data_IF_713011410552
#
_entry.id   IF_713011410552
#
_cell.length_a   1.000
_cell.length_b   1.000
_cell.length_c   1.000
_cell.angle_alpha   90.00
_cell.angle_beta   90.00
_cell.angle_gamma   90.00
#
_symmetry.space_group_name_H-M   'P 1'
#
loop_
_entity.id
_entity.type
_entity.pdbx_description
1 polymer ?
#
# COMPACT_ATOMS: atom_id res chain seq x y z
N UNK A 1 31.83 -22.22 6.33
CA UNK A 1 30.61 -22.41 5.22
C UNK A 1 30.12 -23.71 4.84
N UNK A 2 30.34 -25.17 5.56
CA UNK A 2 29.70 -25.69 5.31
C UNK A 2 28.50 -25.83 6.06
N UNK A 3 28.17 -25.11 7.04
CA UNK A 3 26.28 -25.63 7.61
C UNK A 3 25.47 -25.02 6.85
N UNK A 4 25.75 -23.81 5.90
CA UNK A 4 24.74 -22.78 5.35
C UNK A 4 24.58 -23.76 4.08
N UNK A 5 25.60 -24.74 3.46
CA UNK A 5 25.61 -25.01 1.84
C UNK A 5 24.51 -26.44 2.81
N UNK A 6 24.56 -27.06 3.52
CA UNK A 6 23.74 -28.13 4.14
C UNK A 6 22.47 -27.73 4.17
N UNK A 7 22.42 -26.33 5.29
CA UNK A 7 20.82 -25.93 5.56
C UNK A 7 20.21 -25.79 4.17
N UNK A 8 21.11 -25.49 3.11
CA UNK A 8 20.19 -24.62 1.66
C UNK A 8 19.99 -26.25 0.97
N UNK A 9 20.86 -26.97 1.07
CA UNK A 9 20.47 -28.47 0.13
C UNK A 9 18.96 -29.19 0.49
N UNK A 10 19.04 -28.92 2.72
CA UNK A 10 17.99 -29.50 2.72
C UNK A 10 16.57 -28.94 2.98
N UNK A 11 16.60 -27.72 2.59
CA UNK A 11 15.24 -26.61 2.30
C UNK A 11 15.30 -26.97 0.72
N UNK A 12 16.18 -27.43 0.18
CA UNK A 12 15.83 -27.13 -1.76
C UNK A 12 14.83 -28.91 -1.63
N UNK A 13 15.78 -29.99 -1.05
CA UNK A 13 15.73 -30.94 -0.78
C UNK A 13 13.35 -31.39 -0.93
N UNK A 14 13.53 -30.50 0.32
CA UNK A 14 12.12 -29.88 0.60
C UNK A 14 11.08 -29.14 -0.34
N UNK A 15 11.84 -28.85 -1.50
CA UNK A 15 10.69 -27.63 -2.30
C UNK A 15 10.87 -26.42 -1.81
N UNK A 16 11.69 -26.33 -1.48
CA UNK A 16 11.77 -24.06 -0.90
C UNK A 16 12.55 -24.14 -1.44
N UNK A 17 12.63 -22.84 -2.51
CA UNK A 17 12.86 -22.28 -3.18
C UNK A 17 13.48 -21.11 -3.04
N UNK A 18 14.64 -20.53 -3.25
CA UNK A 18 15.84 -19.61 -3.24
C UNK A 18 15.24 -18.36 -4.23
N UNK A 19 15.02 -17.30 -3.67
CA UNK A 19 14.68 -16.43 -4.32
C UNK A 19 14.85 -16.12 -5.72
N UNK A 20 16.75 -16.48 -6.32
CA UNK A 20 16.63 -16.24 -7.12
C UNK A 20 16.49 -17.43 -8.27
N UNK A 21 15.98 -18.27 -7.72
CA UNK A 21 15.40 -19.49 -8.76
C UNK A 21 13.99 -19.42 -9.19
N UNK A 22 13.30 -18.29 -7.65
CA UNK A 22 11.97 -18.55 -8.03
C UNK A 22 11.72 -16.97 -8.88
N UNK A 23 13.03 -16.52 -9.24
CA UNK A 23 12.44 -15.08 -10.10
C UNK A 23 12.68 -15.28 -10.94
N UNK A 24 13.85 -16.67 -11.67
CA UNK A 24 14.50 -16.93 -13.00
C UNK A 24 13.26 -17.69 -13.73
N UNK A 25 12.86 -18.65 -12.67
CA UNK A 25 12.19 -20.07 -13.16
C UNK A 25 10.29 -19.85 -13.23
N UNK A 26 10.20 -19.06 -12.62
CA UNK A 26 8.41 -18.25 -12.37
C UNK A 26 8.39 -17.09 -12.91
N UNK A 27 8.69 -15.69 -11.79
CA UNK A 27 8.22 -14.53 -12.28
C UNK A 27 8.63 -14.39 -13.66
N UNK A 28 9.59 -14.44 -14.12
CA UNK A 28 10.31 -13.87 -15.12
C UNK A 28 10.13 -14.85 -16.48
N UNK A 29 9.73 -15.76 -16.27
CA UNK A 29 8.77 -16.84 -17.44
C UNK A 29 7.55 -16.66 -17.89
N UNK A 30 7.06 -16.22 -16.17
CA UNK A 30 5.39 -16.45 -16.58
C UNK A 30 4.91 -14.71 -16.83
N UNK A 31 5.70 -13.67 -16.15
CA UNK A 31 5.50 -12.17 -16.13
C UNK A 31 5.92 -11.62 -17.10
N UNK A 32 5.71 -11.07 -18.42
CA UNK A 32 6.32 -10.19 -18.75
C UNK A 32 6.51 -9.01 -18.37
N UNK A 33 7.66 -8.36 -18.15
CA UNK A 33 8.04 -7.01 -17.67
C UNK A 33 7.06 -6.19 -18.04
N UNK A 34 6.55 -6.06 -19.13
CA UNK A 34 5.61 -4.75 -19.15
C UNK A 34 4.68 -4.99 -18.99
N UNK A 35 3.84 -5.85 -18.09
CA UNK A 35 2.91 -5.69 -17.25
C UNK A 35 2.80 -5.75 -16.02
N UNK A 36 4.25 -5.66 -15.46
CA UNK A 36 4.23 -5.15 -13.95
C UNK A 36 4.10 -4.05 -13.37
N UNK A 37 3.87 -2.39 -14.18
CA UNK A 37 3.31 -1.87 -14.15
C UNK A 37 1.88 -1.74 -13.47
N UNK A 38 0.97 -2.78 -14.04
CA UNK A 38 -0.66 -3.21 -14.03
C UNK A 38 -0.65 -3.73 -12.49
N UNK A 39 0.04 -4.27 -12.03
CA UNK A 39 -0.06 -5.02 -10.26
C UNK A 39 0.81 -3.99 -9.56
N UNK A 40 2.06 -3.52 -9.88
CA UNK A 40 3.09 -2.72 -9.09
C UNK A 40 2.19 -1.00 -8.49
N UNK A 41 1.68 -0.50 -9.69
CA UNK A 41 1.14 0.49 -9.48
C UNK A 41 -0.99 0.25 -9.19
N UNK A 42 -1.05 0.56 -7.62
CA UNK A 42 -2.70 0.78 -7.38
C UNK A 42 -3.40 1.28 -7.98
N UNK A 43 -3.16 2.11 -8.55
CA UNK A 43 -3.66 3.59 -9.23
C UNK A 43 -4.20 2.30 -10.66
N UNK A 44 -3.63 2.34 -11.42
CA UNK A 44 -3.33 1.52 -12.58
C UNK A 44 -4.33 0.18 -12.17
N UNK A 45 -4.08 -0.64 -10.98
CA UNK A 45 -4.62 -1.96 -10.69
C UNK A 45 -5.83 -1.28 -10.98
N UNK A 46 -6.57 -0.50 -10.02
CA UNK A 46 -7.57 0.03 -9.63
C UNK A 46 -8.99 0.49 -10.91
N UNK A 47 -7.81 1.18 -11.63
CA UNK A 47 -8.71 1.61 -13.11
C UNK A 47 -8.99 0.64 -14.06
N UNK A 48 -8.46 -0.41 -14.26
CA UNK A 48 -7.79 -1.77 -14.96
C UNK A 48 -9.67 -2.45 -13.93
N UNK A 49 -9.33 -2.77 -12.57
CA UNK A 49 -10.52 -3.07 -12.42
C UNK A 49 -11.94 -2.61 -12.69
N UNK A 50 -11.84 -1.66 -11.81
CA UNK A 50 -13.12 -0.67 -12.74
C UNK A 50 -13.69 -1.04 -13.95
N UNK A 51 -12.46 -0.83 -14.77
CA UNK A 51 -13.08 -1.10 -16.20
C UNK A 51 -13.29 -2.11 -16.44
N UNK A 52 -13.23 -3.73 -15.86
CA UNK A 52 -13.35 -4.51 -15.84
C UNK A 52 -14.59 -5.28 -15.04
N UNK A 53 -15.11 -4.05 -14.50
CA UNK A 53 -16.39 -4.38 -13.90
C UNK A 53 -16.19 -5.07 -12.14
N UNK A 54 -14.91 -5.10 -11.39
CA UNK A 54 -14.55 -5.37 -10.42
C UNK A 54 -14.83 -4.01 -9.44
N UNK A 55 -15.24 -4.90 -7.96
CA UNK A 55 -15.57 -3.91 -7.04
C UNK A 55 -14.22 -3.59 -6.59
N UNK A 56 -13.77 -2.33 -6.05
CA UNK A 56 -12.20 -1.81 -5.40
C UNK A 56 -13.50 -0.98 -4.45
N UNK A 57 -12.40 -0.77 -3.12
CA UNK A 57 -12.72 0.53 -2.59
C UNK A 57 -12.59 1.96 -3.56
N UNK A 58 -14.12 2.74 -2.95
CA UNK A 58 -13.74 4.30 -3.46
C UNK A 58 -13.21 4.79 -3.60
N UNK A 59 -11.90 4.91 -4.82
CA UNK A 59 -10.81 5.95 -5.00
C UNK A 59 -11.40 7.70 -4.28
N UNK A 60 -11.03 8.86 -3.55
CA UNK A 60 -11.15 9.53 -3.40
C UNK A 60 -10.77 10.74 -4.28
N UNK A 61 -9.47 10.42 -4.28
CA UNK A 61 -8.73 11.03 -5.28
C UNK A 61 -6.86 10.71 -4.94
N UNK A 62 -6.46 11.41 -5.67
CA UNK A 62 -4.63 10.47 -6.02
C UNK A 62 -4.17 12.28 -5.90
N UNK A 63 -2.96 12.34 -5.46
CA UNK A 63 -2.00 13.12 -5.09
C UNK A 63 -1.01 13.38 -5.48
N UNK A 64 -0.25 14.05 -6.90
CA UNK A 64 0.71 13.90 -7.38
C UNK A 64 1.66 14.90 -7.41
N UNK A 65 1.52 15.87 -6.98
CA UNK A 65 2.36 16.83 -6.68
C UNK A 65 2.74 17.37 -4.93
N UNK A 66 3.40 18.22 -4.83
CA UNK A 66 3.33 19.10 -3.23
C UNK A 66 1.80 19.74 -2.97
N UNK A 67 2.07 20.97 -4.00
CA UNK A 67 0.80 21.73 -4.34
C UNK A 67 -0.42 21.32 -4.32
N UNK A 68 -0.57 20.17 -4.53
CA UNK A 68 -2.13 19.42 -4.19
C UNK A 68 -2.13 19.07 -3.07
N UNK A 69 -1.20 19.15 -2.18
CA UNK A 69 -1.43 18.62 -0.56
C UNK A 69 -2.29 19.61 -0.43
N UNK A 70 -2.42 20.69 -0.57
CA UNK A 70 -3.37 21.83 -0.38
C UNK A 70 -4.84 21.30 -0.35
N UNK A 71 -5.00 20.51 -1.04
CA UNK A 71 -6.33 20.12 -1.51
C UNK A 71 -7.26 18.98 -1.17
N UNK A 72 -6.37 18.62 0.35
CA UNK A 72 -7.02 17.18 1.33
C UNK A 72 -7.76 17.32 1.42
N UNK A 73 -8.59 18.49 1.92
CA UNK A 73 -9.52 18.75 2.50
C UNK A 73 -11.06 18.52 1.82
N UNK A 74 -10.31 19.29 0.37
CA UNK A 74 -11.39 19.11 -0.92
C UNK A 74 -12.09 17.62 -0.93
N UNK A 75 -10.19 16.53 -1.35
CA UNK A 75 -10.54 15.13 -1.65
C UNK A 75 -11.06 14.57 -0.74
N UNK A 76 -11.28 14.67 0.64
CA UNK A 76 -11.56 14.08 1.79
C UNK A 76 -13.13 14.49 1.96
N UNK A 77 -13.24 15.57 1.97
CA UNK A 77 -14.94 16.23 2.25
C UNK A 77 -14.95 15.98 3.72
N UNK A 78 -16.43 15.83 3.64
CA UNK A 78 -16.89 15.79 5.14
C UNK A 78 -16.82 14.33 5.36
N UNK A 79 -15.99 13.09 5.16
CA UNK A 79 -15.57 11.91 5.49
C UNK A 79 -14.78 11.75 6.76
N UNK A 80 -14.98 11.02 7.73
CA UNK A 80 -14.24 10.78 8.82
C UNK A 80 -13.20 9.62 9.26
N UNK A 81 -13.47 8.99 8.16
CA UNK A 81 -12.45 7.78 7.74
C UNK A 81 -11.97 7.83 6.44
N UNK A 82 -10.82 7.66 5.94
CA UNK A 82 -9.99 7.17 4.92
C UNK A 82 -8.69 6.51 4.64
N UNK A 83 -7.99 6.15 4.14
CA UNK A 83 -6.66 6.04 3.78
C UNK A 83 -5.87 6.05 2.82
N UNK A 84 -4.54 6.68 3.15
CA UNK A 84 -3.59 6.88 2.51
C UNK A 84 -2.78 6.03 2.09
N UNK A 85 -2.27 5.50 0.49
CA UNK A 85 -1.60 4.57 0.49
C UNK A 85 -0.85 4.94 -0.81
N UNK A 86 0.62 5.07 -0.70
CA UNK A 86 1.96 5.17 -1.93
C UNK A 86 0.94 3.82 -3.16
N UNK A 87 1.10 4.79 -4.17
CA UNK A 87 0.46 4.06 -5.58
C UNK A 87 1.57 2.93 -5.91
N UNK A 88 2.87 3.02 -5.55
CA UNK A 88 3.99 2.06 -5.94
C UNK A 88 4.69 1.48 -4.78
N UNK A 89 4.24 2.14 -3.20
CA UNK A 89 4.62 0.66 -1.93
C UNK A 89 4.34 -0.49 -2.60
N UNK A 90 5.32 -1.22 -0.99
CA UNK A 90 4.86 -2.92 -1.59
C UNK A 90 5.37 -3.00 0.36
N UNK A 91 4.15 -3.86 1.20
CA UNK A 91 4.77 -4.50 2.12
C UNK A 91 3.72 -3.73 3.60
N UNK A 92 2.74 -2.87 3.01
CA UNK A 92 1.84 -1.77 3.84
C UNK A 92 2.88 -0.93 4.41
N UNK A 93 4.18 -0.60 4.08
CA UNK A 93 5.12 0.37 4.16
C UNK A 93 4.22 1.77 3.37
N UNK A 94 3.90 2.90 4.35
CA UNK A 94 3.90 4.61 4.05
C UNK A 94 2.39 4.59 3.92
N UNK A 95 1.55 3.42 4.22
CA UNK A 95 0.31 3.30 4.33
C UNK A 95 -0.07 3.94 5.49
N UNK A 96 -1.34 4.63 5.57
CA UNK A 96 -1.83 5.46 6.92
C UNK A 96 -3.08 5.43 6.95
N UNK A 97 -3.44 4.98 7.84
CA UNK A 97 -5.23 4.57 7.96
C UNK A 97 -5.75 5.39 8.91
N UNK A 98 -6.93 6.47 8.23
CA UNK A 98 -7.30 7.11 9.81
C UNK A 98 -8.91 6.12 9.91
N UNK A 99 -8.96 6.30 11.12
CA UNK A 99 -10.28 5.60 11.69
C UNK A 99 -11.39 6.86 12.09
N UNK A 100 -10.97 8.23 12.09
CA UNK A 100 -12.17 8.79 12.52
C UNK A 100 -11.55 10.17 12.61
N UNK A 101 -11.88 11.29 12.84
CA UNK A 101 -11.94 13.03 12.31
C UNK A 101 -12.43 14.24 13.30
N UNK A 102 -11.95 14.67 14.09
CA UNK A 102 -12.49 15.75 15.29
C UNK A 102 -11.59 16.71 15.33
N UNK A 103 -12.26 17.65 15.73
CA UNK A 103 -11.81 18.97 16.04
C UNK A 103 -9.99 19.16 15.09
N UNK A 104 -10.45 19.23 13.54
CA UNK A 104 -8.81 19.30 13.10
C UNK A 104 -8.03 18.28 13.24
N UNK A 105 -7.79 17.11 14.16
CA UNK A 105 -7.17 16.39 14.26
C UNK A 105 -8.21 14.80 14.04
N UNK A 106 -6.90 14.04 13.42
CA UNK A 106 -6.93 12.62 13.01
C UNK A 106 -6.75 11.71 14.16
N UNK A 107 -8.00 10.36 13.97
CA UNK A 107 -7.26 9.00 14.68
C UNK A 107 -7.01 8.08 14.03
N UNK A 108 -6.16 7.33 14.48
CA UNK A 108 -5.52 6.49 13.52
C UNK A 108 -6.21 4.93 13.90
N UNK A 109 -6.17 3.70 13.26
CA UNK A 109 -6.59 2.73 13.89
C UNK A 109 -6.30 2.05 14.81
N UNK A 110 -4.71 2.70 14.95
CA UNK A 110 -4.27 2.23 16.49
C UNK A 110 -4.23 3.13 17.34
N UNK A 111 -4.71 4.11 17.33
CA UNK A 111 -5.53 4.94 18.26
C UNK A 111 -4.65 6.25 18.26
N UNK A 112 -3.87 6.06 17.52
CA UNK A 112 -2.57 7.62 17.88
C UNK A 112 -3.40 8.64 17.13
N UNK A 113 -3.55 9.94 17.75
CA UNK A 113 -3.72 11.33 17.47
C UNK A 113 -3.12 12.03 16.60
N UNK A 114 -2.91 12.67 15.23
CA UNK A 114 -2.09 13.03 14.31
C UNK A 114 -2.49 14.38 14.19
N UNK A 115 -1.67 15.24 14.02
CA UNK A 115 -2.45 16.73 13.21
C UNK A 115 -2.13 16.77 11.54
N UNK A 116 -2.77 17.75 11.30
CA UNK A 116 -2.88 18.19 9.98
C UNK A 116 -0.85 17.55 9.26
N UNK A 117 -0.08 18.41 9.90
CA UNK A 117 1.10 18.99 9.48
C UNK A 117 1.66 17.57 9.46
N UNK A 118 1.53 16.05 10.79
CA UNK A 118 1.61 14.83 10.21
C UNK A 118 0.96 14.23 8.64
N UNK A 119 0.40 14.44 8.19
CA UNK A 119 -0.35 13.96 6.97
C UNK A 119 0.17 14.66 6.36
N UNK A 120 0.60 15.98 6.03
CA UNK A 120 1.19 16.37 5.12
C UNK A 120 2.54 15.63 4.90
N UNK A 121 2.98 15.60 6.14
CA UNK A 121 4.63 15.11 6.11
C UNK A 121 4.60 13.55 5.54
N UNK A 122 3.74 13.35 5.60
CA UNK A 122 3.22 11.47 5.64
C UNK A 122 3.21 11.37 3.48
N UNK A 123 2.29 12.75 3.12
CA UNK A 123 1.81 12.70 1.74
C UNK A 123 3.39 13.34 0.93
N UNK A 124 3.95 14.08 1.31
CA UNK A 124 5.45 14.71 1.48
C UNK A 124 6.16 13.38 1.12
N UNK A 125 6.11 12.41 2.20
CA UNK A 125 6.93 11.59 2.22
C UNK A 125 6.73 10.49 1.18
N UNK A 126 5.19 10.07 0.30
CA UNK A 126 4.98 9.35 -0.17
C UNK A 126 5.43 9.96 -1.98
N UNK A 127 5.33 11.10 -1.90
CA UNK A 127 5.70 11.97 -3.20
C UNK A 127 7.05 11.99 -3.12
N UNK A 128 7.73 11.98 -2.69
CA UNK A 128 9.82 11.59 -2.22
C UNK A 128 10.40 10.50 -3.15
N UNK A 129 8.98 9.38 -2.50
CA UNK A 129 8.98 7.90 -3.18
C UNK A 129 10.23 7.01 -2.20
N UNK A 130 9.68 8.04 -0.64
CA UNK A 130 10.42 7.58 0.25
C UNK A 130 10.03 5.71 0.89
N UNK A 131 8.51 5.33 -0.12
CA UNK A 131 7.95 4.15 0.09
C UNK A 131 7.82 3.32 -0.87
N UNK A 132 8.30 3.42 -2.15
CA UNK A 132 8.44 3.27 -3.85
C UNK A 132 9.51 2.54 -4.17
N UNK A 133 9.20 1.12 -4.99
CA UNK A 133 10.32 0.49 -5.04
C UNK A 133 11.84 1.07 -5.62
N UNK A 134 12.58 1.22 -5.49
CA UNK A 134 13.86 1.98 -6.34
C UNK A 134 13.71 3.25 -5.93
N UNK A 135 13.04 3.98 -4.84
CA UNK A 135 13.04 5.66 -4.98
C UNK A 135 12.59 6.37 -5.75
N UNK A 136 11.92 6.18 -6.81
CA UNK A 136 11.39 6.62 -7.73
C UNK A 136 9.86 7.42 -6.92
N UNK A 137 10.08 8.76 -7.49
CA UNK A 137 8.62 9.34 -7.52
C UNK A 137 7.41 8.60 -6.76
N UNK A 138 6.74 9.02 -6.61
CA UNK A 138 5.00 8.24 -6.16
C UNK A 138 3.89 9.10 -6.08
N UNK A 139 2.95 8.63 -5.91
CA UNK A 139 1.45 9.31 -6.03
C UNK A 139 1.22 8.87 -4.69
N UNK A 140 -0.06 9.79 -4.00
CA UNK A 140 -0.65 9.36 -3.24
C UNK A 140 -2.29 9.34 -3.71
N UNK A 141 -2.78 7.59 -3.22
CA UNK A 141 -3.79 7.71 -3.37
C UNK A 141 -4.80 7.53 -2.06
N UNK A 142 -5.49 8.02 -2.08
CA UNK A 142 -6.74 8.18 -0.93
C UNK A 142 -8.38 7.56 -1.38
N UNK A 143 -8.49 6.55 -0.88
CA UNK A 143 -9.33 5.90 -0.98
C UNK A 143 -10.21 5.58 0.65
N UNK A 144 -11.57 4.83 0.33
CA UNK A 144 -12.56 4.27 1.37
C UNK A 144 -11.58 3.73 1.97
N UNK A 145 -11.43 3.49 3.37
CA UNK A 145 -11.70 2.67 4.58
C UNK A 145 -11.80 1.03 4.43
N UNK A 146 -11.82 0.38 3.70
CA UNK A 146 -12.62 -1.21 4.23
C UNK A 146 -12.42 -1.40 5.72
N UNK A 147 -13.75 -1.70 6.25
CA UNK A 147 -13.80 -2.41 7.65
C UNK A 147 -14.07 -3.77 7.32
N UNK A 148 -13.05 -4.39 8.10
CA UNK A 148 -12.94 -5.56 7.81
C UNK A 148 -14.27 -6.40 8.73
N UNK A 149 -14.92 -7.28 8.67
CA UNK A 149 -15.68 -8.38 9.21
C UNK A 149 -15.42 -8.85 10.91
N UNK A 150 -16.18 -8.25 11.48
CA UNK A 150 -15.86 -8.58 12.81
C UNK A 150 -14.82 -10.13 13.48
N UNK A 151 -14.85 -10.89 12.62
CA UNK A 151 -14.83 -12.34 12.73
C UNK A 151 -12.93 -11.99 12.59
N UNK A 152 -12.82 -11.07 11.26
CA UNK A 152 -11.27 -11.23 10.97
C UNK A 152 -10.66 -10.11 11.50
N UNK A 153 -11.25 -9.40 12.10
CA UNK A 153 -10.86 -8.25 13.31
C UNK A 153 -9.87 -8.86 13.85
N UNK A 154 -10.15 -10.55 14.58
CA UNK A 154 -9.82 -10.83 15.99
C UNK A 154 -8.24 -11.47 15.57
N UNK A 155 -8.15 -11.75 14.23
CA UNK A 155 -6.85 -11.93 13.62
C UNK A 155 -6.26 -11.53 12.54
N UNK A 156 -6.56 -10.01 12.37
CA UNK A 156 -6.18 -8.84 11.48
C UNK A 156 -4.68 -8.53 12.44
N UNK A 157 -3.90 -7.93 12.02
CA UNK A 157 -2.90 -7.03 12.80
C UNK A 157 -3.46 -5.37 13.13
N UNK A 158 -3.09 -4.62 14.02
CA UNK A 158 -4.46 -3.73 14.15
C UNK A 158 -6.05 -3.80 13.44
N UNK A 159 -6.22 -4.56 13.33
CA UNK A 159 -7.53 -4.56 12.51
C UNK A 159 -7.39 -4.23 11.34
N UNK A 160 -6.49 -4.56 10.57
CA UNK A 160 -6.43 -4.06 8.87
C UNK A 160 -6.34 -5.69 8.54
N UNK A 161 -6.64 -6.65 7.62
CA UNK A 161 -6.20 -7.68 6.49
C UNK A 161 -5.18 -7.34 5.71
N UNK A 162 -4.08 -8.23 5.78
CA UNK A 162 -3.20 -7.91 4.74
C UNK A 162 -3.82 -8.21 3.35
#
# INVERSE_FOLDING_TARGET
>A
MLGLWKTWKALSDKGIMGINRRNADYVLKYNKRSLYPIVDDKIITKERAIAAGIHVPEMYGIIETEKQIEKLDQIIGGRNDFVIKPAQGAGGDGILVIADRFEGRYRTVSGKIIGRDEIEQQLSNILSGLYSLGGHRDRALIEYRVTPDPIFKSISYEGVPD
#
